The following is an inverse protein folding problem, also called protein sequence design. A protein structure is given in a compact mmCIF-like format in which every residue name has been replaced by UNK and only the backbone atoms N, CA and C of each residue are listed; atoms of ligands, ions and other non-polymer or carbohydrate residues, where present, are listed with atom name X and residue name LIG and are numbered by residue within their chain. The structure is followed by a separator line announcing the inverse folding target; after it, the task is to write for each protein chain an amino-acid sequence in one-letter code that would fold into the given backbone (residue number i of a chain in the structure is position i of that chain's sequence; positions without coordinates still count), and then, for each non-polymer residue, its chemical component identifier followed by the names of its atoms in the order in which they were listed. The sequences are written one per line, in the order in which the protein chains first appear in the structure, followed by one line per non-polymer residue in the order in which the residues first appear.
data_IF_275977294299
#
_entry.id   IF_275977294299
#
_cell.length_a   1.000
_cell.length_b   1.000
_cell.length_c   1.000
_cell.angle_alpha   90.00
_cell.angle_beta   90.00
_cell.angle_gamma   90.00
#
_symmetry.space_group_name_H-M   'P 1'
#
loop_
_entity.id
_entity.type
_entity.pdbx_description
1 polymer ?
#
# COMPACT_ATOMS: atom_id res chain seq x y z
N UNK A 1 -13.50 50.97 -19.95
CA UNK A 1 -13.80 50.60 -18.64
C UNK A 1 -12.16 50.01 -17.58
N UNK A 2 -11.89 50.98 -16.98
CA UNK A 2 -10.70 50.53 -16.38
C UNK A 2 -10.50 49.43 -15.38
N UNK A 3 -9.45 48.77 -15.80
CA UNK A 3 -8.68 48.09 -14.85
C UNK A 3 -7.48 48.49 -14.00
N UNK A 4 -8.78 48.97 -12.47
CA UNK A 4 -7.29 49.04 -11.53
C UNK A 4 -6.49 47.94 -11.19
N UNK A 5 -4.89 48.17 -11.43
CA UNK A 5 -3.88 47.69 -10.73
C UNK A 5 -3.97 48.54 -9.19
N UNK A 6 -3.60 47.62 -8.46
CA UNK A 6 -2.94 48.01 -6.94
C UNK A 6 -1.53 47.82 -7.00
N UNK A 7 -0.75 48.42 -6.79
CA UNK A 7 0.75 48.21 -7.07
C UNK A 7 1.22 48.69 -4.95
N UNK A 8 1.85 47.46 -4.43
CA UNK A 8 2.06 47.65 -3.49
C UNK A 8 3.24 48.21 -3.32
N UNK A 9 3.80 49.16 -2.84
CA UNK A 9 5.28 49.66 -2.67
C UNK A 9 5.66 49.98 -1.45
N UNK A 10 6.81 48.49 -1.02
CA UNK A 10 7.23 48.13 0.41
C UNK A 10 8.27 49.53 0.09
N UNK A 11 8.09 50.05 1.09
CA UNK A 11 9.43 51.22 1.99
C UNK A 11 10.53 50.08 2.91
N UNK A 12 11.13 49.98 2.19
CA UNK A 12 12.35 49.32 2.73
C UNK A 12 13.28 50.74 3.39
N UNK A 13 13.35 50.78 4.97
CA UNK A 13 14.17 51.86 5.58
C UNK A 13 15.61 50.83 6.07
N UNK A 14 16.61 51.77 5.52
CA UNK A 14 17.98 51.34 5.85
C UNK A 14 18.38 50.46 6.72
N UNK A 15 19.08 49.78 6.49
CA UNK A 15 20.47 49.25 7.68
C UNK A 15 20.81 47.66 6.85
N UNK A 16 22.73 47.63 6.38
CA UNK A 16 23.42 46.51 5.68
C UNK A 16 22.77 45.09 6.87
N UNK A 17 21.63 44.31 6.03
CA UNK A 17 21.96 43.10 6.12
C UNK A 17 21.40 42.41 5.47
N UNK A 18 23.06 41.51 4.35
CA UNK A 18 22.04 40.63 3.58
C UNK A 18 20.90 39.91 3.69
N UNK A 19 20.26 39.91 2.90
CA UNK A 19 18.70 38.98 2.46
C UNK A 19 19.76 37.86 1.76
N UNK A 20 20.01 36.88 2.71
CA UNK A 20 20.15 35.53 1.76
C UNK A 20 19.04 34.74 1.50
N UNK A 21 18.54 34.87 -0.04
CA UNK A 21 17.68 33.82 -0.40
C UNK A 21 17.37 32.55 -0.42
N UNK A 22 17.14 31.91 1.13
CA UNK A 22 16.55 30.54 1.01
C UNK A 22 15.92 30.33 -0.10
N UNK A 23 16.84 29.44 -1.23
CA UNK A 23 16.05 28.45 -2.06
C UNK A 23 14.89 27.60 -1.33
N UNK A 24 14.03 27.90 -2.14
CA UNK A 24 12.52 27.34 -2.16
C UNK A 24 12.25 25.75 -2.18
N UNK A 25 13.40 25.20 -2.01
CA UNK A 25 13.31 23.58 -1.43
C UNK A 25 13.10 23.30 -0.43
N UNK A 26 12.95 23.91 0.30
CA UNK A 26 12.56 23.16 1.78
C UNK A 26 11.08 23.45 1.76
N UNK A 27 10.44 24.23 1.52
CA UNK A 27 8.73 24.44 1.21
C UNK A 27 7.92 23.68 0.55
N UNK A 28 8.52 23.09 -1.12
CA UNK A 28 8.19 21.77 -1.66
C UNK A 28 8.03 20.87 -0.88
N UNK A 29 8.93 20.46 -0.26
CA UNK A 29 9.28 18.99 0.19
C UNK A 29 8.05 18.97 1.93
N UNK A 30 7.91 19.93 2.05
CA UNK A 30 7.26 20.11 3.30
C UNK A 30 5.68 19.84 2.88
N UNK A 31 4.93 20.43 1.40
CA UNK A 31 3.99 20.52 1.38
C UNK A 31 3.44 18.69 -0.18
N UNK A 32 4.76 18.32 -0.44
CA UNK A 32 4.93 16.71 -0.51
C UNK A 32 4.20 16.44 0.29
N UNK A 33 5.09 16.18 1.97
CA UNK A 33 5.30 15.64 2.90
C UNK A 33 3.24 15.46 2.93
N UNK A 34 3.04 16.86 3.26
CA UNK A 34 1.81 17.16 3.86
C UNK A 34 0.65 16.37 2.52
N UNK A 35 0.61 16.36 1.56
CA UNK A 35 0.06 15.65 0.81
C UNK A 35 -0.29 14.25 0.70
N UNK A 36 1.26 13.81 0.62
CA UNK A 36 1.18 12.29 1.14
C UNK A 36 -0.13 11.79 2.52
N UNK A 37 0.83 12.83 3.50
CA UNK A 37 -0.42 12.48 4.69
C UNK A 37 -1.70 12.37 4.36
N UNK A 38 -2.57 13.48 3.84
CA UNK A 38 -3.40 13.32 3.36
C UNK A 38 -4.45 12.26 2.72
N UNK A 39 -3.79 11.94 1.82
CA UNK A 39 -3.75 10.57 0.88
C UNK A 39 -3.77 9.35 1.30
N UNK A 40 -3.24 9.07 3.10
CA UNK A 40 -2.86 8.20 3.75
C UNK A 40 -4.37 7.87 4.20
N UNK A 41 -4.96 8.48 4.68
CA UNK A 41 -6.65 8.10 5.32
C UNK A 41 -7.36 6.50 5.00
N UNK A 42 -7.11 5.59 5.54
CA UNK A 42 -7.93 4.55 5.04
C UNK A 42 -9.58 4.99 5.96
N UNK A 43 -10.59 4.69 5.40
CA UNK A 43 -12.22 4.51 6.69
C UNK A 43 -11.49 3.17 7.52
N UNK A 44 -10.50 2.48 7.48
CA UNK A 44 -10.72 1.43 8.62
C UNK A 44 -10.47 2.47 10.36
N UNK A 45 -11.08 2.18 11.09
CA UNK A 45 -10.31 2.26 12.65
C UNK A 45 -8.93 1.87 12.72
N UNK A 46 -8.83 0.51 12.47
CA UNK A 46 -7.22 -0.26 12.84
C UNK A 46 -5.99 0.60 12.59
N UNK A 47 -5.19 0.27 13.44
CA UNK A 47 -3.85 1.07 13.63
C UNK A 47 -2.88 -0.10 12.58
N UNK A 48 -2.52 0.24 11.06
CA UNK A 48 -1.32 -0.83 10.80
C UNK A 48 -0.56 -0.93 11.69
N UNK A 49 0.10 -2.39 11.69
CA UNK A 49 1.49 -2.96 12.39
C UNK A 49 2.41 -2.74 10.54
N UNK A 50 3.36 -2.55 10.68
CA UNK A 50 4.46 -2.28 10.04
C UNK A 50 5.01 -3.81 9.72
N UNK A 51 5.33 -4.26 8.45
CA UNK A 51 6.32 -5.35 8.02
C UNK A 51 6.07 -5.56 7.13
N UNK A 52 6.99 -6.67 6.71
CA UNK A 52 7.01 -7.03 5.08
C UNK A 52 7.07 -8.16 4.36
N UNK A 53 6.75 -7.95 2.96
CA UNK A 53 6.68 -8.73 2.47
C UNK A 53 6.90 -10.79 2.64
N UNK A 54 8.62 -10.37 2.94
CA UNK A 54 8.88 -12.11 3.64
C UNK A 54 8.53 -12.39 4.95
N UNK A 55 8.12 -11.07 5.71
CA UNK A 55 7.59 -11.28 6.99
C UNK A 55 6.32 -12.12 6.99
N UNK A 56 5.25 -11.52 6.18
CA UNK A 56 3.92 -12.11 5.83
C UNK A 56 4.19 -13.91 5.05
N UNK A 57 4.91 -13.73 3.80
CA UNK A 57 5.20 -14.91 3.45
C UNK A 57 5.86 -16.42 4.10
N UNK A 58 7.17 -15.82 4.82
CA UNK A 58 8.36 -16.62 5.49
C UNK A 58 9.00 -16.93 4.89
N UNK A 59 9.61 -18.06 5.04
CA UNK A 59 10.82 -18.67 4.22
C UNK A 59 10.44 -20.32 3.70
N UNK A 60 9.20 -20.92 4.19
CA UNK A 60 9.29 -21.83 3.54
C UNK A 60 8.16 -22.41 2.41
N UNK A 61 8.84 -23.50 1.35
CA UNK A 61 8.26 -22.97 0.07
C UNK A 61 6.75 -24.82 -0.02
N UNK A 62 6.52 -24.70 -0.62
CA UNK A 62 5.51 -25.43 -1.14
C UNK A 62 6.14 -26.36 -2.37
N UNK A 63 5.11 -27.08 -3.20
CA UNK A 63 6.12 -27.76 -4.54
C UNK A 63 6.12 -27.07 -5.49
N UNK A 64 5.72 -25.76 -5.48
CA UNK A 64 5.39 -24.61 -6.63
C UNK A 64 6.27 -23.76 -6.45
N UNK A 65 6.91 -23.82 -4.81
CA UNK A 65 7.82 -22.89 -4.72
C UNK A 65 7.23 -21.25 -3.94
N UNK A 66 6.04 -21.59 -4.14
CA UNK A 66 5.30 -20.40 -3.71
C UNK A 66 5.17 -20.79 -1.77
N UNK A 67 4.65 -19.61 -1.02
CA UNK A 67 4.86 -19.58 0.37
C UNK A 67 3.82 -20.88 0.87
N UNK A 68 4.44 -21.07 1.62
CA UNK A 68 3.53 -21.95 2.76
C UNK A 68 2.44 -21.14 3.31
N UNK A 69 1.25 -22.01 4.01
CA UNK A 69 0.36 -21.25 5.15
C UNK A 69 1.28 -21.19 6.63
N UNK A 70 2.02 -21.96 6.98
CA UNK A 70 2.90 -21.75 8.28
C UNK A 70 3.84 -21.33 8.36
N UNK A 71 4.67 -20.38 7.28
CA UNK A 71 5.68 -19.97 7.07
C UNK A 71 6.37 -18.49 7.18
N UNK A 72 4.79 -17.92 7.70
CA UNK A 72 5.05 -16.58 7.68
C UNK A 72 4.87 -16.14 9.62
N UNK A 73 5.26 -14.62 9.72
CA UNK A 73 4.89 -13.92 11.00
C UNK A 73 3.26 -13.80 11.53
N UNK A 74 2.39 -13.99 10.50
CA UNK A 74 0.90 -13.74 10.82
C UNK A 74 0.52 -15.28 10.89
N UNK A 75 -0.75 -15.56 11.19
CA UNK A 75 -1.54 -16.53 11.39
C UNK A 75 -2.74 -16.26 10.64
N UNK A 76 -2.88 -17.31 9.31
CA UNK A 76 -4.23 -17.35 8.59
C UNK A 76 -5.39 -17.34 9.11
N UNK A 77 -5.66 -16.32 9.88
CA UNK A 77 -7.60 -16.14 10.89
C UNK A 77 -8.11 -16.24 9.75
N UNK A 78 -7.80 -15.20 8.47
CA UNK A 78 -9.00 -15.03 7.71
C UNK A 78 -9.04 -15.85 6.38
N UNK A 79 -10.14 -16.57 6.68
CA UNK A 79 -9.96 -17.60 5.68
C UNK A 79 -11.87 -17.81 5.10
N UNK A 80 -11.56 -17.89 3.52
CA UNK A 80 -12.76 -17.78 2.55
C UNK A 80 -13.97 -16.91 2.89
N UNK A 81 -14.67 -16.31 1.32
CA UNK A 81 -15.17 -14.99 0.87
C UNK A 81 -15.73 -14.30 1.71
N UNK A 82 -16.42 -15.27 2.84
CA UNK A 82 -17.30 -14.23 4.10
C UNK A 82 -16.41 -13.56 4.66
N UNK A 83 -15.23 -13.10 5.20
CA UNK A 83 -14.24 -13.02 5.72
C UNK A 83 -13.16 -12.15 4.49
N UNK A 84 -12.70 -12.21 3.56
CA UNK A 84 -12.54 -11.15 2.49
C UNK A 84 -13.04 -10.04 2.38
N UNK A 85 -14.53 -10.00 1.92
CA UNK A 85 -15.72 -9.22 1.88
C UNK A 85 -16.19 -8.16 3.16
N UNK A 86 -15.64 -8.43 4.25
CA UNK A 86 -15.91 -7.40 5.68
C UNK A 86 -15.62 -6.15 5.09
N UNK A 87 -16.65 -4.93 5.09
CA UNK A 87 -16.78 -3.53 5.37
C UNK A 87 -15.86 -3.32 6.30
N UNK A 88 -15.80 -4.18 7.60
CA UNK A 88 -14.66 -3.60 8.98
C UNK A 88 -14.23 -4.61 9.49
N UNK A 89 -13.06 -5.19 8.75
CA UNK A 89 -12.23 -6.70 9.16
C UNK A 89 -11.75 -6.27 10.58
N UNK A 90 -11.64 -7.15 11.80
CA UNK A 90 -11.33 -7.04 12.75
C UNK A 90 -9.78 -6.69 12.56
N UNK A 91 -9.34 -5.84 13.78
CA UNK A 91 -7.72 -5.05 13.57
C UNK A 91 -6.56 -6.32 14.43
N UNK A 92 -7.70 -7.57 15.16
CA UNK A 92 -6.61 -8.32 15.73
C UNK A 92 -7.64 -9.55 15.99
N UNK A 93 -6.86 -10.49 15.64
CA UNK A 93 -7.59 -11.88 15.97
C UNK A 93 -6.45 -12.78 16.76
N UNK A 94 -7.41 -13.55 18.04
CA UNK A 94 -6.38 -14.21 18.63
C UNK A 94 -5.32 -13.88 19.18
N UNK A 95 -5.31 -12.50 19.60
CA UNK A 95 -3.85 -11.84 20.18
C UNK A 95 -2.75 -11.50 18.79
N UNK A 96 -3.08 -11.40 17.52
CA UNK A 96 -2.60 -11.31 16.12
C UNK A 96 -3.04 -10.48 15.48
N UNK A 97 -2.24 -9.32 14.91
CA UNK A 97 -2.80 -8.32 14.21
C UNK A 97 -2.98 -8.88 13.03
N UNK A 98 -4.02 -7.70 11.78
CA UNK A 98 -4.16 -8.44 10.79
C UNK A 98 -4.51 -7.44 10.05
N UNK A 99 -4.00 -6.14 10.64
CA UNK A 99 -3.89 -4.71 9.90
C UNK A 99 -2.27 -4.61 9.66
N UNK A 100 -1.71 -4.65 8.36
CA UNK A 100 -0.44 -3.77 8.26
C UNK A 100 0.22 -2.64 7.27
N UNK A 101 0.80 -2.33 7.61
CA UNK A 101 1.75 -1.58 6.75
C UNK A 101 2.71 -1.88 5.48
N UNK A 102 2.70 -2.15 4.43
CA UNK A 102 3.76 -2.53 3.95
C UNK A 102 4.48 -1.27 3.21
N UNK A 103 5.60 -1.13 3.16
CA UNK A 103 6.61 0.54 2.66
C UNK A 103 7.24 0.19 1.29
N UNK A 104 7.50 0.68 0.15
CA UNK A 104 8.35 0.36 -0.44
C UNK A 104 8.31 -0.92 -1.52
N UNK A 105 6.83 -0.97 -1.96
CA UNK A 105 6.57 -2.17 -2.56
C UNK A 105 6.40 -1.20 -4.36
N UNK A 106 6.52 -2.44 -5.05
CA UNK A 106 6.29 -2.42 -6.84
C UNK A 106 5.73 -2.82 -7.15
N UNK A 107 4.73 -2.25 -8.25
CA UNK A 107 3.74 -3.40 -8.95
C UNK A 107 4.50 -3.84 -9.98
N UNK A 108 4.30 -5.51 -9.82
CA UNK A 108 5.05 -6.30 -10.69
C UNK A 108 4.15 -7.16 -11.60
N UNK A 109 3.18 -6.96 -11.74
CA UNK A 109 2.16 -7.42 -12.49
C UNK A 109 0.90 -6.06 -12.79
N UNK A 110 0.58 -5.89 -14.10
CA UNK A 110 -0.42 -5.26 -14.78
C UNK A 110 -1.99 -5.70 -13.93
N UNK A 111 -2.51 -4.89 -13.14
CA UNK A 111 -3.53 -4.42 -12.16
C UNK A 111 -5.15 -5.05 -13.22
N UNK A 112 -5.73 -5.89 -12.67
CA UNK A 112 -6.52 -6.79 -13.47
C UNK A 112 -8.13 -6.83 -12.34
N UNK A 113 -9.09 -6.55 -13.33
CA UNK A 113 -10.72 -6.75 -12.79
C UNK A 113 -11.07 -7.68 -12.82
N UNK A 114 -11.33 -8.35 -11.70
CA UNK A 114 -12.19 -9.95 -11.92
C UNK A 114 -13.82 -9.75 -12.04
N UNK A 115 -14.30 -10.38 -12.19
CA UNK A 115 -15.84 -11.02 -12.42
C UNK A 115 -16.59 -10.51 -11.24
N UNK A 116 -16.16 -10.43 -10.12
CA UNK A 116 -16.39 -10.19 -8.25
C UNK A 116 -16.35 -8.26 -8.12
N UNK A 117 -15.35 -7.95 -9.33
CA UNK A 117 -15.37 -6.43 -8.68
C UNK A 117 -13.96 -6.12 -7.90
N UNK A 118 -13.43 -6.69 -7.74
CA UNK A 118 -11.81 -6.81 -7.46
C UNK A 118 -11.01 -6.52 -8.23
N UNK A 119 -10.27 -5.23 -7.61
CA UNK A 119 -9.23 -5.00 -8.36
C UNK A 119 -8.00 -5.05 -7.86
N UNK A 120 -7.07 -6.06 -8.39
CA UNK A 120 -5.95 -7.30 -7.81
C UNK A 120 -4.73 -6.58 -8.75
N UNK A 121 -3.91 -7.16 -7.85
CA UNK A 121 -2.65 -6.50 -8.58
C UNK A 121 -1.11 -8.08 -7.89
N UNK A 122 0.03 -7.89 -8.19
CA UNK A 122 1.25 -8.05 -7.56
C UNK A 122 2.05 -6.75 -7.34
N UNK A 123 2.68 -7.23 -5.54
CA UNK A 123 3.60 -5.78 -5.59
C UNK A 123 5.03 -6.87 -5.24
N UNK A 124 5.97 -6.49 -5.61
CA UNK A 124 7.17 -6.96 -5.21
C UNK A 124 7.98 -5.86 -4.10
N UNK A 125 8.41 -6.50 -2.92
CA UNK A 125 9.76 -5.74 -2.23
C UNK A 125 10.71 -5.93 -2.36
N UNK A 126 11.91 -4.79 -2.50
CA UNK A 126 13.23 -5.00 -2.74
C UNK A 126 13.68 -4.58 -1.77
N UNK A 127 15.03 -5.03 -1.46
CA UNK A 127 15.95 -4.86 -0.52
C UNK A 127 15.96 -6.38 0.33
N UNK A 128 15.92 -7.23 0.24
CA UNK A 128 16.04 -8.66 1.01
C UNK A 128 16.72 -9.60 0.26
N UNK A 129 18.22 -9.19 0.03
CA UNK A 129 19.20 -10.19 -1.13
C UNK A 129 19.33 -11.42 -0.68
N UNK A 130 18.98 -11.87 0.71
CA UNK A 130 19.04 -13.17 1.59
C UNK A 130 17.74 -14.03 0.79
N UNK A 131 16.91 -13.35 0.31
CA UNK A 131 15.66 -14.03 -0.14
C UNK A 131 15.94 -14.39 -1.90
N UNK A 132 16.32 -15.35 -2.12
CA UNK A 132 16.56 -15.61 -3.89
C UNK A 132 15.59 -15.94 -4.43
N UNK A 133 14.62 -16.85 -4.12
CA UNK A 133 13.18 -17.18 -4.52
C UNK A 133 12.32 -15.51 -4.60
N UNK A 134 11.92 -15.20 -6.02
CA UNK A 134 11.06 -13.84 -6.41
C UNK A 134 9.65 -14.03 -5.94
N UNK A 135 8.89 -15.49 -5.57
CA UNK A 135 8.06 -15.53 -5.23
C UNK A 135 7.68 -15.47 -3.63
N UNK A 136 8.80 -15.33 -2.86
CA UNK A 136 8.70 -15.29 -1.34
C UNK A 136 9.20 -13.77 -1.56
N UNK A 137 9.12 -13.00 -2.25
CA UNK A 137 9.32 -11.39 -1.84
C UNK A 137 8.18 -10.95 -2.82
N UNK A 138 6.85 -11.42 -3.69
CA UNK A 138 6.11 -10.93 -4.36
C UNK A 138 4.60 -11.58 -3.25
N UNK A 139 3.71 -10.42 -3.15
CA UNK A 139 2.49 -10.67 -2.55
C UNK A 139 1.24 -10.45 -3.21
N UNK A 140 0.35 -11.26 -3.43
CA UNK A 140 -0.98 -10.73 -4.07
C UNK A 140 -1.72 -9.32 -3.24
N UNK A 141 -2.32 -8.59 -4.34
CA UNK A 141 -3.03 -7.33 -3.30
C UNK A 141 -4.01 -7.14 -4.38
N UNK A 142 -5.59 -6.96 -3.34
CA UNK A 142 -6.52 -6.36 -3.75
C UNK A 142 -7.77 -5.62 -3.11
N UNK A 143 -7.73 -5.01 -3.98
CA UNK A 143 -9.28 -3.50 -3.58
C UNK A 143 -10.16 -4.35 -3.59
N UNK A 144 -11.20 -4.60 -2.89
CA UNK A 144 -11.92 -5.42 -2.91
C UNK A 144 -13.48 -5.13 -3.61
N UNK A 145 -14.17 -5.91 -4.17
CA UNK A 145 -15.74 -5.35 -4.56
C UNK A 145 -16.51 -4.52 -3.75
N UNK A 146 -16.65 -5.38 -2.75
CA UNK A 146 -17.69 -4.84 -1.91
C UNK A 146 -17.13 -3.42 -1.47
N UNK A 147 -15.70 -3.18 -1.21
CA UNK A 147 -15.78 -1.93 -0.50
C UNK A 147 -15.40 -0.56 -1.75
N UNK A 148 -15.42 -1.13 -3.28
CA UNK A 148 -15.51 -0.46 -4.12
C UNK A 148 -17.16 -0.16 -4.67
N UNK A 149 -18.22 -0.63 -4.11
CA UNK A 149 -19.20 -0.94 -4.79
C UNK A 149 -19.90 -0.40 -3.85
N UNK A 150 -18.94 -0.30 -2.12
CA UNK A 150 -19.71 0.88 -1.18
C UNK A 150 -19.07 2.12 -0.74
N UNK A 151 -18.39 2.65 -1.83
CA UNK A 151 -17.54 3.91 -2.22
C UNK A 151 -17.20 3.96 -0.55
N UNK A 152 -16.28 3.30 -0.20
CA UNK A 152 -15.25 2.99 0.73
C UNK A 152 -14.09 2.56 0.45
N UNK A 153 -13.56 2.20 -0.59
CA UNK A 153 -12.63 1.73 -1.33
C UNK A 153 -11.23 2.71 -1.45
N UNK A 154 -10.04 2.31 -1.19
CA UNK A 154 -8.97 3.42 -1.79
C UNK A 154 -9.47 3.61 -3.13
N UNK A 155 -8.41 4.53 -4.26
CA UNK A 155 -8.31 4.58 -5.48
C UNK A 155 -7.86 2.96 -5.98
N UNK A 156 -8.30 3.03 -7.21
CA UNK A 156 -7.71 1.84 -8.27
C UNK A 156 -6.41 1.83 -8.32
N UNK A 157 -5.48 0.60 -8.53
CA UNK A 157 -4.13 0.82 -8.69
C UNK A 157 -3.56 1.44 -10.06
N UNK A 158 -2.67 2.40 -10.29
CA UNK A 158 -2.05 2.50 -11.22
C UNK A 158 -1.84 1.77 -12.06
N UNK A 159 -1.59 1.61 -13.51
CA UNK A 159 -1.62 0.55 -14.53
C UNK A 159 -0.18 0.47 -14.54
N UNK A 160 0.73 1.13 -14.56
CA UNK A 160 2.11 1.36 -14.74
C UNK A 160 2.98 0.34 -13.91
N UNK A 161 3.47 -0.79 -14.35
CA UNK A 161 4.54 -1.35 -13.74
C UNK A 161 5.74 -0.85 -13.27
N UNK A 162 6.42 -1.04 -12.35
CA UNK A 162 7.05 -0.29 -11.62
C UNK A 162 7.03 0.50 -10.53
N UNK A 163 5.66 0.65 -10.39
CA UNK A 163 5.12 2.19 -9.94
C UNK A 163 5.33 1.56 -8.26
N UNK A 164 6.20 2.61 -7.31
CA UNK A 164 6.36 2.41 -5.99
C UNK A 164 5.38 2.86 -4.98
N UNK A 165 4.97 2.50 -4.49
CA UNK A 165 3.72 2.19 -3.46
C UNK A 165 4.14 1.97 -1.88
N UNK A 166 3.51 2.51 -1.10
CA UNK A 166 3.10 1.82 0.60
C UNK A 166 1.82 1.68 0.47
N UNK A 167 1.58 0.04 1.12
CA UNK A 167 0.31 -0.06 0.77
C UNK A 167 -0.33 -0.33 2.27
N UNK A 168 -1.69 -0.55 2.89
CA UNK A 168 -2.39 -0.68 4.18
C UNK A 168 -3.31 -1.46 3.90
N UNK A 169 -3.30 -3.20 4.27
CA UNK A 169 -4.79 -3.75 3.84
C UNK A 169 -4.09 -4.62 5.33
N UNK A 170 -5.71 -5.58 4.64
CA UNK A 170 -5.28 -6.55 5.74
C UNK A 170 -4.89 -8.35 5.07
N UNK A 171 -3.92 -9.01 6.49
CA UNK A 171 -3.28 -10.11 5.62
C UNK A 171 -4.45 -11.07 5.80
N UNK A 172 -4.57 -11.43 4.63
CA UNK A 172 -5.80 -13.12 4.49
C UNK A 172 -4.96 -13.95 3.68
N UNK A 173 -5.27 -15.23 4.55
CA UNK A 173 -4.97 -16.81 3.19
C UNK A 173 -5.65 -16.91 2.70
N UNK A 174 -6.17 -16.94 1.65
CA UNK A 174 -6.28 -17.74 0.07
C UNK A 174 -6.56 -19.06 -0.10
N UNK A 175 -7.00 -19.79 0.77
CA UNK A 175 -6.53 -21.57 -0.02
C UNK A 175 -7.01 -22.22 -1.47
N UNK A 176 -8.00 -21.17 -1.80
CA UNK A 176 -8.76 -21.45 -3.13
C UNK A 176 -7.11 -21.15 -4.31
N UNK A 177 -5.95 -20.26 -3.87
CA UNK A 177 -5.62 -20.10 -4.94
C UNK A 177 -3.99 -20.34 -4.77
N UNK A 178 -3.75 -21.16 -3.80
CA UNK A 178 -2.46 -21.57 -3.29
C UNK A 178 -1.31 -22.00 -4.40
N UNK A 179 -2.12 -22.98 -5.35
CA UNK A 179 -1.48 -23.50 -6.71
C UNK A 179 -1.76 -22.52 -8.66
N UNK A 180 -2.11 -21.16 -7.71
CA UNK A 180 -2.05 -20.36 -9.00
C UNK A 180 -0.67 -19.47 -9.13
N UNK A 181 -0.15 -19.38 -10.86
CA UNK A 181 1.19 -18.57 -10.95
C UNK A 181 0.76 -16.93 -11.15
N UNK A 182 -0.66 -16.58 -11.04
CA UNK A 182 -0.59 -15.14 -10.77
C UNK A 182 -1.46 -14.20 -9.50
N UNK A 183 -1.31 -15.69 -8.55
CA UNK A 183 -1.27 -15.62 -7.26
C UNK A 183 0.24 -15.95 -6.40
N UNK A 184 0.93 -16.04 -7.42
CA UNK A 184 2.49 -16.51 -7.15
C UNK A 184 2.64 -17.70 -6.15
N UNK A 185 1.77 -18.78 -6.42
CA UNK A 185 1.52 -20.01 -5.85
C UNK A 185 1.24 -20.05 -4.32
N UNK A 186 0.85 -18.82 -3.75
CA UNK A 186 0.47 -18.71 -2.43
C UNK A 186 -0.52 -18.19 -2.34
N UNK A 187 -1.35 -18.46 -0.92
CA UNK A 187 -2.74 -18.27 -0.39
C UNK A 187 -2.80 -17.03 0.33
N UNK A 188 -1.32 -16.63 0.95
CA UNK A 188 -0.93 -14.81 1.55
C UNK A 188 -1.29 -13.87 0.56
N UNK A 189 -2.60 -13.15 0.77
CA UNK A 189 -2.51 -11.64 0.04
C UNK A 189 -2.66 -10.69 1.00
N UNK A 190 -2.88 -9.09 0.80
CA UNK A 190 -3.49 -8.21 1.50
C UNK A 190 -4.65 -8.36 0.90
N UNK A 191 -6.12 -8.62 1.24
CA UNK A 191 -7.38 -8.51 1.06
C UNK A 191 -8.38 -8.23 2.05
N UNK A 192 -8.78 -6.76 2.40
CA UNK A 192 -8.71 -5.86 1.07
C UNK A 192 -7.64 -4.93 1.51
N UNK A 193 -7.08 -4.76 0.39
CA UNK A 193 -6.28 -3.13 0.70
C UNK A 193 -7.12 -1.96 1.13
N UNK A 194 -7.28 -1.35 1.97
CA UNK A 194 -7.92 -0.19 2.60
C UNK A 194 -7.06 1.05 2.23
N UNK A 195 -5.73 1.33 2.04
CA UNK A 195 -5.38 2.37 1.12
C UNK A 195 -4.07 1.94 0.79
N UNK A 196 -3.54 3.50 -0.44
CA UNK A 196 -2.09 2.67 -0.57
C UNK A 196 -1.83 4.56 -0.77
N UNK A 197 -0.45 4.67 -1.47
CA UNK A 197 0.42 5.98 -2.29
C UNK A 197 1.47 5.70 -2.33
N UNK A 198 1.77 6.54 -3.23
CA UNK A 198 2.72 6.68 -4.03
C UNK A 198 3.81 6.64 -2.67
N UNK A 199 5.30 5.65 -2.99
CA UNK A 199 6.57 6.02 -2.04
C UNK A 199 6.97 7.06 -2.04
N UNK A 200 7.51 8.22 -0.89
CA UNK A 200 8.29 8.93 -1.19
C UNK A 200 9.79 8.57 -1.62
N UNK A 201 10.28 7.71 -1.31
CA UNK A 201 11.76 7.01 -1.29
C UNK A 201 12.40 7.18 -2.80
#
# INVERSE_FOLDING_TARGET
MGSRFVRWRGVCASRRTACTARKGGALVARFAHITALVSWSSHTACKPVRTTIPEILGTQENASHGATEAGGRFQPHFRGPPQQHQLNPACEIGGTPTFVEVDDVFISRTPNRSADHDDSTNVTQAGRPDITNPQLKTLHIEIDGTWIDGNVAPPLWPDKLGTRLDVQGFVFWDPAHVDTDWHQHSGWELHPVAAWRYSAR
#
